data_IF_519779547802
#
_entry.id   IF_519779547802
#
_cell.length_a   1.000
_cell.length_b   1.000
_cell.length_c   1.000
_cell.angle_alpha   90.00
_cell.angle_beta   90.00
_cell.angle_gamma   90.00
#
_symmetry.space_group_name_H-M   'P 1'
#
loop_
_entity.id
_entity.type
_entity.pdbx_description
1 polymer ?
#
# COMPACT_ATOMS: atom_id res chain seq x y z
N UNK A 1 42.44 25.40 -42.51
CA UNK A 1 42.16 24.30 -42.92
C UNK A 1 41.25 23.00 -42.85
N UNK A 2 40.41 22.39 -43.00
CA UNK A 2 39.61 21.48 -42.81
C UNK A 2 39.86 20.06 -42.39
N UNK A 3 39.53 19.69 -40.97
CA UNK A 3 39.53 17.95 -41.26
C UNK A 3 38.27 17.29 -39.74
N UNK A 4 37.57 17.00 -40.33
CA UNK A 4 36.19 16.66 -39.75
C UNK A 4 36.63 15.11 -38.94
N UNK A 5 36.21 14.88 -37.47
CA UNK A 5 35.79 13.34 -37.38
C UNK A 5 34.64 13.64 -36.57
N UNK A 6 33.37 12.24 -36.42
CA UNK A 6 32.38 12.59 -36.11
C UNK A 6 32.11 12.81 -34.97
N UNK A 7 31.26 13.80 -34.74
CA UNK A 7 30.50 13.50 -33.25
C UNK A 7 29.45 12.19 -32.77
N UNK A 8 29.82 11.59 -32.44
CA UNK A 8 28.51 10.48 -31.64
C UNK A 8 28.02 10.96 -30.56
N UNK A 9 26.39 11.03 -31.87
CA UNK A 9 25.68 11.23 -30.83
C UNK A 9 25.55 10.19 -29.64
N UNK A 10 25.45 10.46 -28.92
CA UNK A 10 25.60 10.43 -27.01
C UNK A 10 23.58 10.23 -26.96
N UNK A 11 22.84 9.20 -27.34
CA UNK A 11 21.59 9.01 -27.05
C UNK A 11 21.22 8.98 -26.08
N UNK A 12 21.25 9.96 -24.88
CA UNK A 12 20.75 9.78 -23.62
C UNK A 12 19.41 8.83 -23.85
N UNK A 13 19.55 7.18 -23.32
CA UNK A 13 18.43 6.91 -23.12
C UNK A 13 17.51 7.25 -22.21
N UNK A 14 16.19 8.08 -22.04
CA UNK A 14 15.40 8.20 -21.11
C UNK A 14 15.41 7.02 -20.28
N UNK A 15 15.99 6.92 -19.27
CA UNK A 15 15.25 6.12 -18.01
C UNK A 15 13.63 7.37 -17.50
N UNK A 16 13.16 6.67 -18.08
CA UNK A 16 11.61 7.11 -16.99
C UNK A 16 11.73 6.63 -16.01
N UNK A 17 12.04 7.55 -15.01
CA UNK A 17 12.25 7.07 -13.43
C UNK A 17 10.53 6.92 -12.82
N UNK A 18 10.26 6.17 -11.81
CA UNK A 18 8.47 6.77 -11.72
C UNK A 18 8.52 8.28 -11.63
N UNK A 19 7.02 8.45 -11.96
CA UNK A 19 7.08 10.26 -12.01
C UNK A 19 6.26 10.43 -10.46
N UNK A 20 7.68 11.50 -9.24
CA UNK A 20 7.16 11.49 -7.80
C UNK A 20 6.93 12.70 -7.73
N UNK A 21 5.63 12.83 -7.04
CA UNK A 21 4.79 13.90 -6.32
C UNK A 21 5.42 14.89 -5.19
N UNK A 22 5.82 15.92 -5.05
CA UNK A 22 6.41 16.30 -4.39
C UNK A 22 5.00 16.60 -3.56
N UNK A 23 5.15 16.16 -2.23
CA UNK A 23 4.12 16.34 -1.26
C UNK A 23 4.65 17.02 -0.11
N UNK A 24 3.77 17.74 0.72
CA UNK A 24 4.02 18.58 1.50
C UNK A 24 3.32 17.68 3.21
N UNK A 25 3.80 17.38 3.95
CA UNK A 25 3.68 16.95 5.03
C UNK A 25 3.80 18.03 6.16
N UNK A 26 2.84 18.20 7.12
CA UNK A 26 2.86 19.09 7.90
C UNK A 26 1.89 19.11 9.21
N UNK A 27 2.65 19.12 10.44
CA UNK A 27 2.67 18.89 12.31
C UNK A 27 2.28 20.42 12.73
N UNK A 28 1.32 21.00 13.25
CA UNK A 28 0.87 22.15 13.36
C UNK A 28 1.05 22.13 14.86
N UNK A 29 1.35 21.20 15.79
CA UNK A 29 0.98 21.51 17.44
C UNK A 29 2.21 21.26 17.89
N UNK A 30 3.15 21.54 17.61
CA UNK A 30 4.18 22.30 18.33
C UNK A 30 5.25 20.75 18.84
N UNK A 31 6.34 20.65 19.07
CA UNK A 31 7.61 19.85 19.52
C UNK A 31 8.83 20.32 19.58
N UNK A 32 9.61 19.93 20.14
CA UNK A 32 11.00 20.04 20.23
C UNK A 32 11.88 19.22 18.77
N UNK A 33 11.81 18.52 18.78
CA UNK A 33 12.19 17.18 17.34
C UNK A 33 10.75 16.68 16.92
N UNK A 34 11.00 16.90 15.50
CA UNK A 34 9.38 16.22 14.54
C UNK A 34 10.33 15.78 13.84
N UNK A 35 9.85 14.23 13.59
CA UNK A 35 10.03 13.45 12.27
C UNK A 35 8.76 13.24 11.63
N UNK A 36 9.05 12.53 10.76
CA UNK A 36 8.02 11.95 9.75
C UNK A 36 8.52 10.50 9.28
N UNK A 37 7.83 9.58 9.19
CA UNK A 37 7.99 8.33 9.23
C UNK A 37 6.37 7.81 8.32
N UNK A 38 6.90 7.06 7.25
CA UNK A 38 5.73 5.97 6.11
C UNK A 38 5.92 5.16 5.57
N UNK A 39 4.83 4.41 5.04
CA UNK A 39 5.29 3.61 4.02
C UNK A 39 6.48 3.78 3.00
N UNK A 40 7.00 5.04 2.93
CA UNK A 40 8.03 5.16 2.16
C UNK A 40 9.33 5.25 2.07
N UNK A 41 9.77 4.99 3.86
CA UNK A 41 10.57 4.72 4.31
C UNK A 41 10.79 4.03 5.00
N UNK A 42 9.54 2.96 4.82
CA UNK A 42 9.22 1.49 5.13
C UNK A 42 9.21 1.03 6.62
N UNK A 43 8.97 2.73 7.27
CA UNK A 43 8.53 2.60 8.92
C UNK A 43 9.68 2.10 9.51
N UNK A 44 11.03 2.32 8.43
CA UNK A 44 12.70 1.90 9.14
C UNK A 44 13.51 3.40 9.50
N UNK A 45 13.15 4.82 8.70
CA UNK A 45 14.18 5.87 9.04
C UNK A 45 12.60 6.97 9.35
N UNK A 46 13.52 7.82 9.98
CA UNK A 46 12.62 8.93 10.63
C UNK A 46 13.34 10.30 9.70
N UNK A 47 12.41 11.13 8.94
CA UNK A 47 12.76 11.66 8.28
C UNK A 47 12.94 13.65 8.81
N UNK A 48 13.30 13.75 9.61
CA UNK A 48 13.35 15.36 9.89
C UNK A 48 12.90 16.90 9.56
N UNK A 49 12.13 16.34 10.09
CA UNK A 49 10.71 17.82 9.80
C UNK A 49 11.36 19.31 10.37
N UNK A 50 11.15 20.64 9.38
CA UNK A 50 11.91 21.84 9.83
C UNK A 50 10.49 22.83 9.83
N UNK A 51 10.67 23.53 11.11
CA UNK A 51 9.53 24.68 11.74
C UNK A 51 9.44 25.72 10.36
N UNK A 52 8.26 25.52 10.42
CA UNK A 52 7.87 26.72 9.22
C UNK A 52 8.36 28.22 9.43
N UNK A 53 8.26 28.88 8.18
CA UNK A 53 8.62 30.37 8.03
C UNK A 53 7.84 31.19 9.07
N UNK A 54 7.89 31.79 9.69
CA UNK A 54 7.05 32.88 10.53
C UNK A 54 5.75 32.02 11.74
N UNK A 55 6.00 30.73 11.38
CA UNK A 55 5.19 30.19 13.02
C UNK A 55 5.96 28.75 13.45
N UNK A 56 6.67 29.32 14.06
CA UNK A 56 8.01 27.84 14.52
C UNK A 56 7.58 26.79 15.58
N UNK A 57 5.76 27.08 16.07
CA UNK A 57 5.11 25.88 16.77
C UNK A 57 4.88 24.73 15.17
N UNK A 58 4.37 25.15 14.06
CA UNK A 58 4.38 24.41 12.88
C UNK A 58 5.38 23.94 12.38
N UNK A 59 5.95 22.60 12.24
CA UNK A 59 6.38 21.58 11.09
C UNK A 59 6.32 21.45 10.36
N UNK A 60 7.21 21.02 9.09
CA UNK A 60 6.76 20.72 8.14
C UNK A 60 8.02 19.87 6.78
N UNK A 61 7.92 19.41 5.74
CA UNK A 61 8.53 18.42 5.23
C UNK A 61 7.95 18.44 3.57
N UNK A 62 8.84 18.17 2.66
CA UNK A 62 8.06 17.79 1.24
C UNK A 62 9.13 16.99 1.40
N UNK A 63 8.29 15.81 0.52
CA UNK A 63 8.51 14.55 0.19
C UNK A 63 8.36 13.95 -0.71
N UNK A 64 9.38 13.38 -2.16
CA UNK A 64 8.61 13.14 -3.02
C UNK A 64 8.01 11.42 -3.00
N UNK A 65 7.23 11.60 -3.30
CA UNK A 65 6.47 10.30 -3.40
C UNK A 65 5.71 9.40 -4.76
N UNK A 66 5.51 8.65 -4.65
CA UNK A 66 5.28 7.87 -6.07
C UNK A 66 3.49 7.85 -5.89
N UNK A 67 2.65 7.60 -7.28
CA UNK A 67 1.24 7.67 -7.01
C UNK A 67 1.00 6.54 -6.61
N UNK A 68 0.04 6.62 -5.72
CA UNK A 68 -0.91 5.52 -4.93
C UNK A 68 -1.13 5.88 -3.29
N UNK A 69 -1.49 4.89 -2.58
CA UNK A 69 -1.94 4.82 -1.24
C UNK A 69 -0.83 4.98 -0.75
N UNK A 70 -0.59 5.81 0.54
CA UNK A 70 0.55 5.92 1.38
C UNK A 70 0.63 6.14 2.83
N UNK A 71 0.93 5.89 3.89
CA UNK A 71 0.84 5.55 5.54
C UNK A 71 1.55 6.38 5.76
N UNK A 72 1.53 6.76 7.11
CA UNK A 72 2.18 7.89 7.55
C UNK A 72 2.43 8.15 8.99
N UNK A 73 3.32 8.34 9.84
CA UNK A 73 3.14 8.91 11.25
C UNK A 73 3.83 9.76 11.50
N UNK A 74 3.56 10.70 12.53
CA UNK A 74 4.62 11.81 13.00
C UNK A 74 5.51 11.24 14.21
N UNK A 75 7.05 11.46 14.61
CA UNK A 75 7.46 10.92 15.96
C UNK A 75 7.66 12.55 16.38
N UNK A 76 7.24 12.65 17.54
CA UNK A 76 7.09 13.70 18.13
C UNK A 76 8.05 13.55 19.89
N UNK A 77 8.92 14.06 19.70
CA UNK A 77 9.57 14.59 20.92
C UNK A 77 9.93 12.66 22.03
N UNK A 78 9.92 11.70 21.05
CA UNK A 78 9.77 11.04 21.95
C UNK A 78 8.16 9.90 21.73
N UNK A 79 7.49 10.22 21.31
CA UNK A 79 5.92 9.87 21.10
C UNK A 79 5.72 9.43 19.63
N UNK A 80 5.00 8.63 19.43
CA UNK A 80 4.32 8.10 17.77
C UNK A 80 2.69 9.14 18.09
N UNK A 81 2.72 9.55 17.06
CA UNK A 81 1.46 11.18 17.04
C UNK A 81 0.96 10.81 15.41
N UNK A 82 -0.49 11.34 15.72
CA UNK A 82 -0.86 11.38 14.19
C UNK A 82 -1.86 12.91 13.93
N UNK A 83 -1.88 13.12 12.95
CA UNK A 83 -2.47 14.80 12.89
C UNK A 83 -4.11 14.41 12.57
N UNK A 84 -4.96 14.93 13.61
CA UNK A 84 -6.04 14.23 13.85
C UNK A 84 -6.99 14.79 12.74
N UNK A 85 -6.26 16.28 12.19
CA UNK A 85 -7.30 16.53 11.15
C UNK A 85 -6.73 16.33 9.72
N UNK A 86 -6.06 15.19 9.19
CA UNK A 86 -5.61 14.60 8.40
C UNK A 86 -6.19 13.50 8.04
N UNK A 87 -6.92 12.85 7.01
CA UNK A 87 -7.00 11.45 6.76
C UNK A 87 -6.20 10.35 7.64
N UNK A 88 -6.76 9.37 8.38
CA UNK A 88 -6.06 8.74 9.01
C UNK A 88 -7.10 7.03 9.10
N UNK A 89 -6.31 6.25 9.70
CA UNK A 89 -6.93 5.08 9.62
C UNK A 89 -6.43 4.17 11.33
N UNK A 90 -7.32 3.42 11.58
CA UNK A 90 -7.21 2.49 12.87
C UNK A 90 -6.93 1.27 12.43
N UNK A 91 -5.83 0.50 13.64
CA UNK A 91 -5.85 -0.80 13.06
C UNK A 91 -5.08 -1.05 14.18
N UNK A 92 -4.92 -2.56 14.68
CA UNK A 92 -4.33 -3.23 15.39
C UNK A 92 -2.76 -2.28 15.94
N UNK A 93 -1.80 -1.86 15.33
CA UNK A 93 -0.88 -1.01 15.68
C UNK A 93 -1.03 0.30 15.90
N UNK A 94 -2.28 0.79 16.21
CA UNK A 94 -3.12 1.97 16.42
C UNK A 94 -3.06 3.01 15.25
N UNK A 95 -2.97 4.04 15.62
CA UNK A 95 -3.89 4.97 14.29
C UNK A 95 -2.51 5.89 13.41
N UNK A 96 -2.68 5.52 12.36
CA UNK A 96 -1.81 6.12 11.32
C UNK A 96 -2.15 7.28 10.43
N UNK A 97 -1.86 8.06 9.46
CA UNK A 97 -2.25 8.76 8.86
C UNK A 97 -2.10 8.47 7.40
N UNK A 98 -3.36 8.83 6.34
CA UNK A 98 -3.29 8.05 5.07
C UNK A 98 -3.69 9.54 4.05
N UNK A 99 -2.75 9.04 3.00
CA UNK A 99 -3.00 10.36 1.92
C UNK A 99 -3.06 9.23 0.55
N UNK A 100 -3.49 9.52 -0.54
CA UNK A 100 -3.65 8.79 -1.51
C UNK A 100 -3.30 10.21 -2.66
N UNK A 101 -2.52 9.83 -3.35
CA UNK A 101 -2.02 10.81 -4.76
C UNK A 101 -2.07 10.07 -5.95
N UNK A 102 -3.18 10.77 -6.53
CA UNK A 102 -3.66 10.58 -7.94
C UNK A 102 -2.24 10.70 -9.07
N UNK A 103 -2.22 9.79 -9.40
CA UNK A 103 -1.21 9.83 -10.66
C UNK A 103 -1.80 11.01 -11.67
N UNK A 104 -1.14 11.66 -12.57
CA UNK A 104 -1.50 12.43 -13.26
C UNK A 104 -2.76 11.64 -13.96
N UNK A 105 -3.95 11.98 -14.23
CA UNK A 105 -4.85 11.26 -15.82
C UNK A 105 -4.54 12.23 -16.62
N UNK A 106 -3.78 11.74 -18.03
CA UNK A 106 -3.29 12.73 -19.51
C UNK A 106 -4.31 13.26 -19.43
N UNK A 107 -4.47 14.55 -19.00
CA UNK A 107 -5.44 15.89 -19.83
C UNK A 107 -6.15 15.74 -20.95
N UNK A 108 -7.42 15.34 -20.53
CA UNK A 108 -8.57 16.09 -21.84
C UNK A 108 -9.35 17.23 -21.36
N UNK A 109 -9.30 18.51 -21.59
CA UNK A 109 -9.97 19.44 -20.97
C UNK A 109 -11.92 19.33 -21.43
N UNK A 110 -11.75 19.64 -19.71
CA UNK A 110 -13.79 20.01 -19.47
C UNK A 110 -14.22 20.87 -20.32
N UNK A 111 -15.12 20.82 -20.55
CA UNK A 111 -16.46 21.53 -21.34
C UNK A 111 -17.63 21.69 -20.09
N UNK A 112 -17.52 22.90 -18.94
CA UNK A 112 -18.99 23.26 -18.45
C UNK A 112 -20.19 22.53 -18.42
N UNK A 113 -20.52 22.01 -16.89
CA UNK A 113 -21.25 22.65 -15.54
C UNK A 113 -22.90 23.20 -16.33
N UNK A 114 -23.41 23.79 -15.10
CA UNK A 114 -23.83 23.28 -13.76
C UNK A 114 -25.27 23.07 -13.24
N UNK A 115 -26.11 22.55 -12.55
CA UNK A 115 -27.14 23.21 -11.61
C UNK A 115 -27.40 22.62 -10.41
N UNK A 116 -27.73 23.30 -9.13
CA UNK A 116 -28.13 23.21 -7.40
C UNK A 116 -29.97 22.83 -8.00
N UNK A 117 -30.01 22.75 -6.74
CA UNK A 117 -30.91 22.93 -5.20
C UNK A 117 -31.54 21.68 -4.76
N UNK A 118 -31.70 21.79 -3.56
CA UNK A 118 -33.52 21.71 -2.76
C UNK A 118 -32.64 20.44 -1.75
N UNK A 119 -32.91 20.25 -0.66
CA UNK A 119 -33.54 20.72 0.59
C UNK A 119 -34.41 19.14 0.70
N UNK A 120 -34.58 18.12 2.09
CA UNK A 120 -34.30 18.86 3.78
C UNK A 120 -33.89 17.59 4.23
N UNK A 121 -33.77 17.80 5.80
CA UNK A 121 -34.13 17.76 6.79
C UNK A 121 -34.73 16.10 8.04
N UNK A 122 -33.94 15.83 8.75
CA UNK A 122 -34.22 15.60 9.84
C UNK A 122 -34.84 13.78 10.20
N UNK A 123 -33.72 13.20 11.16
CA UNK A 123 -33.90 12.01 12.18
C UNK A 123 -35.02 11.64 12.04
N UNK A 124 -34.76 10.27 12.73
CA UNK A 124 -34.68 9.59 13.97
C UNK A 124 -33.83 8.08 14.40
N UNK A 125 -33.10 8.09 15.14
CA UNK A 125 -32.71 7.27 15.99
C UNK A 125 -33.39 5.91 15.81
N UNK A 126 -32.78 4.63 15.62
CA UNK A 126 -33.26 3.24 16.16
C UNK A 126 -32.13 2.52 16.27
N UNK A 127 -31.21 2.10 17.88
CA UNK A 127 -30.42 1.58 18.19
C UNK A 127 -30.52 0.08 18.04
N UNK A 128 -29.76 -0.39 17.24
CA UNK A 128 -29.18 -1.91 17.30
C UNK A 128 -28.11 -2.22 17.15
N UNK A 129 -27.29 -2.08 18.43
CA UNK A 129 -25.81 -2.51 18.07
C UNK A 129 -25.61 -4.12 17.28
N UNK A 130 -25.47 -3.75 16.39
CA UNK A 130 -24.61 -4.80 15.43
C UNK A 130 -22.97 -4.64 15.19
N UNK A 131 -21.79 -4.15 15.84
CA UNK A 131 -20.58 -4.54 15.70
C UNK A 131 -20.10 -5.60 14.48
N UNK A 132 -20.33 -5.10 13.43
CA UNK A 132 -20.05 -6.81 12.47
C UNK A 132 -18.52 -5.19 12.42
N UNK A 133 -17.51 -5.33 12.26
CA UNK A 133 -15.95 -4.73 11.53
C UNK A 133 -16.97 -4.59 10.32
N UNK A 134 -17.36 -3.34 9.72
CA UNK A 134 -16.92 -3.67 7.87
C UNK A 134 -15.89 -3.33 7.91
N UNK A 135 -15.19 -4.96 7.43
CA UNK A 135 -14.70 -5.28 6.18
C UNK A 135 -14.36 -3.78 5.12
N UNK A 136 -13.42 -3.23 4.62
CA UNK A 136 -13.90 -2.02 3.68
C UNK A 136 -14.34 -2.83 2.52
N UNK A 137 -15.49 -2.89 1.92
CA UNK A 137 -16.43 -3.11 1.05
C UNK A 137 -15.46 -2.12 -0.25
N UNK A 138 -13.98 -3.21 -0.69
CA UNK A 138 -13.88 -2.10 -1.90
C UNK A 138 -15.14 -2.71 -3.02
N UNK A 139 -14.96 -1.45 -3.96
CA UNK A 139 -15.87 -1.79 -5.05
C UNK A 139 -15.15 -2.47 -5.64
N UNK A 140 -16.11 -3.50 -6.74
CA UNK A 140 -15.58 -4.25 -7.69
C UNK A 140 -14.80 -3.51 -8.83
N UNK A 141 -14.84 -2.39 -8.75
CA UNK A 141 -14.14 -1.38 -9.78
C UNK A 141 -13.17 -0.75 -9.27
N UNK A 142 -12.81 -0.58 -7.89
CA UNK A 142 -11.32 0.11 -6.81
C UNK A 142 -10.73 -1.59 -7.12
N UNK A 143 -11.21 -2.84 -6.98
CA UNK A 143 -10.55 -3.98 -7.38
C UNK A 143 -10.06 -4.33 -8.77
N UNK A 144 -10.71 -3.97 -9.71
CA UNK A 144 -9.97 -3.73 -11.25
C UNK A 144 -9.26 -3.23 -11.55
N UNK A 145 -9.02 -1.59 -10.69
CA UNK A 145 -8.24 -0.95 -11.12
C UNK A 145 -7.39 -1.60 -10.25
N UNK A 146 -6.82 -1.90 -9.05
CA UNK A 146 -6.10 -2.56 -8.52
C UNK A 146 -5.09 -3.52 -9.19
N UNK A 147 -5.81 -4.12 -9.61
CA UNK A 147 -5.66 -5.34 -10.55
C UNK A 147 -5.03 -4.82 -11.88
N UNK A 148 -5.33 -3.86 -12.16
CA UNK A 148 -4.71 -3.67 -13.85
C UNK A 148 -3.34 -2.99 -13.43
N UNK A 149 -3.19 -2.18 -12.44
CA UNK A 149 -2.32 -1.46 -11.50
C UNK A 149 -0.97 -2.38 -11.28
N UNK A 150 -1.52 -3.28 -10.59
CA UNK A 150 -0.50 -4.51 -9.97
C UNK A 150 -0.16 -5.56 -11.19
N UNK A 151 -1.28 -5.72 -12.28
CA UNK A 151 -0.35 -6.06 -13.68
C UNK A 151 0.36 -5.91 -15.06
N UNK A 152 0.20 -4.11 -14.70
CA UNK A 152 1.18 -3.54 -15.53
C UNK A 152 2.56 -3.24 -14.73
N UNK A 153 2.53 -3.29 -13.39
CA UNK A 153 3.79 -3.28 -12.87
C UNK A 153 4.66 -4.39 -12.91
N UNK A 154 3.87 -5.55 -12.34
CA UNK A 154 4.66 -7.03 -12.41
C UNK A 154 4.74 -6.98 -14.42
N UNK A 155 3.99 -6.79 -15.25
CA UNK A 155 4.93 -7.00 -16.53
C UNK A 155 5.63 -6.04 -17.00
N UNK A 156 5.97 -4.98 -16.09
CA UNK A 156 6.87 -4.20 -16.69
C UNK A 156 8.61 -4.17 -15.57
N UNK A 157 8.59 -5.22 -14.71
CA UNK A 157 9.35 -5.54 -13.86
C UNK A 157 9.92 -6.98 -14.35
N UNK A 158 10.96 -7.09 -14.00
CA UNK A 158 11.31 -8.72 -13.98
C UNK A 158 11.82 -9.55 -12.49
N UNK A 159 11.40 -10.52 -12.22
CA UNK A 159 11.83 -10.79 -10.93
C UNK A 159 12.91 -11.05 -10.27
N UNK A 160 13.96 -10.23 -11.14
CA UNK A 160 14.83 -10.33 -10.62
C UNK A 160 15.43 -8.64 -9.90
N UNK A 161 14.52 -7.91 -10.52
CA UNK A 161 14.23 -6.22 -9.60
C UNK A 161 13.69 -6.59 -8.32
N UNK A 162 12.39 -7.61 -8.37
CA UNK A 162 11.34 -7.93 -7.48
C UNK A 162 11.71 -8.61 -6.19
N UNK A 163 12.67 -9.66 -6.25
CA UNK A 163 12.99 -10.27 -5.35
C UNK A 163 14.25 -9.83 -4.31
N UNK A 164 14.08 -9.50 -3.23
CA UNK A 164 15.53 -9.54 -2.48
C UNK A 164 16.31 -10.27 -2.87
N UNK A 165 18.06 -10.27 -2.75
CA UNK A 165 19.17 -10.46 -3.09
C UNK A 165 19.29 -11.86 -2.51
N UNK A 166 18.50 -11.92 -1.46
CA UNK A 166 18.33 -13.29 -0.59
C UNK A 166 16.94 -13.11 -0.13
N UNK A 167 16.48 -14.41 -0.13
CA UNK A 167 15.22 -14.59 0.07
C UNK A 167 14.63 -15.93 -0.12
N UNK A 168 14.04 -16.59 1.00
CA UNK A 168 13.27 -17.66 0.97
C UNK A 168 12.15 -17.53 0.29
N UNK A 169 11.65 -18.54 -0.62
CA UNK A 169 10.72 -19.01 -1.05
C UNK A 169 10.10 -20.39 -0.99
N UNK A 170 9.05 -20.35 -0.57
CA UNK A 170 8.31 -22.03 -0.39
C UNK A 170 7.14 -21.87 -1.55
N UNK A 171 7.03 -23.10 -1.57
CA UNK A 171 6.15 -23.78 -2.72
C UNK A 171 5.62 -25.37 -2.00
N UNK A 172 4.60 -25.54 -1.88
CA UNK A 172 4.11 -26.65 -1.36
C UNK A 172 3.24 -27.26 -2.56
N UNK A 173 4.07 -29.09 -2.65
CA UNK A 173 3.45 -29.63 -3.68
C UNK A 173 1.98 -29.88 -3.17
N UNK A 174 1.14 -29.94 -4.01
CA UNK A 174 -0.19 -30.76 -3.52
C UNK A 174 -0.40 -31.77 -3.28
N UNK A 175 0.04 -32.89 -3.20
CA UNK A 175 0.14 -34.16 -2.44
C UNK A 175 0.78 -34.22 -1.22
N UNK A 176 0.99 -32.61 -0.57
CA UNK A 176 1.61 -32.25 0.70
C UNK A 176 0.63 -33.21 1.79
N UNK A 177 0.57 -33.70 2.79
CA UNK A 177 -0.38 -33.99 3.57
C UNK A 177 -0.50 -32.12 4.22
N UNK A 178 -2.12 -31.96 4.70
CA UNK A 178 -2.33 -30.79 5.22
C UNK A 178 -1.48 -30.10 7.09
N UNK A 179 -1.60 -31.73 7.60
CA UNK A 179 -0.75 -31.39 8.97
C UNK A 179 0.92 -30.98 8.84
N UNK A 180 1.30 -31.89 7.67
CA UNK A 180 2.49 -31.07 7.13
C UNK A 180 2.79 -29.97 6.60
N UNK A 181 1.96 -29.23 5.90
CA UNK A 181 1.65 -27.85 5.01
C UNK A 181 1.58 -26.91 6.52
N UNK A 182 0.62 -27.23 7.05
CA UNK A 182 0.45 -26.51 8.48
C UNK A 182 2.01 -25.71 9.21
N UNK A 183 2.46 -27.71 9.22
CA UNK A 183 3.92 -26.88 10.25
C UNK A 183 4.94 -26.65 9.79
N UNK A 184 4.85 -26.44 8.13
CA UNK A 184 6.19 -26.01 7.48
C UNK A 184 5.57 -24.53 7.41
N UNK A 185 4.34 -23.88 7.06
CA UNK A 185 3.85 -22.55 7.41
C UNK A 185 4.16 -21.67 8.95
N UNK A 186 3.96 -22.41 9.68
CA UNK A 186 4.11 -22.27 11.04
C UNK A 186 5.49 -22.23 11.28
N UNK A 187 6.76 -22.97 11.13
CA UNK A 187 7.58 -22.94 11.53
C UNK A 187 8.67 -22.07 10.30
N UNK A 188 7.98 -21.45 8.98
CA UNK A 188 8.23 -20.24 8.15
C UNK A 188 8.00 -19.14 8.66
N UNK A 189 6.90 -18.97 9.36
CA UNK A 189 6.78 -17.60 9.65
C UNK A 189 5.53 -17.28 8.22
N UNK A 190 5.38 -17.87 7.55
CA UNK A 190 4.75 -17.59 6.05
C UNK A 190 3.27 -17.71 6.47
N UNK A 191 2.26 -16.80 5.66
CA UNK A 191 0.83 -17.16 6.34
C UNK A 191 0.03 -17.88 5.42
N UNK A 192 0.54 -17.59 4.35
CA UNK A 192 0.32 -18.47 2.70
C UNK A 192 1.17 -18.60 1.95
N UNK A 193 1.40 -19.86 1.33
CA UNK A 193 2.31 -20.55 -0.09
C UNK A 193 1.58 -21.12 -1.14
N UNK A 194 2.30 -20.54 -2.60
CA UNK A 194 1.81 -21.33 -3.23
C UNK A 194 1.81 -22.55 -3.51
N UNK A 195 0.61 -23.24 -3.97
CA UNK A 195 0.65 -24.61 -4.26
C UNK A 195 1.28 -25.05 -6.15
N UNK A 196 2.31 -25.91 -5.58
CA UNK A 196 3.02 -26.45 -6.95
C UNK A 196 2.66 -27.89 -7.41
N UNK A 197 1.64 -28.00 -8.23
CA UNK A 197 1.71 -29.91 -9.24
C UNK A 197 2.45 -29.82 -9.98
N UNK A 198 3.49 -30.82 -9.36
CA UNK A 198 4.61 -31.32 -10.01
C UNK A 198 3.82 -32.05 -11.21
N UNK A 199 3.15 -33.00 -11.44
CA UNK A 199 2.27 -33.67 -12.87
C UNK A 199 2.07 -33.10 -13.70
N UNK A 200 1.72 -31.51 -13.36
CA UNK A 200 1.53 -30.68 -14.49
C UNK A 200 1.92 -29.43 -14.54
N UNK A 201 3.82 -29.29 -13.90
CA UNK A 201 4.36 -28.26 -13.88
C UNK A 201 4.36 -26.89 -13.94
N UNK A 202 2.82 -26.93 -13.04
CA UNK A 202 2.29 -25.04 -12.62
C UNK A 202 1.82 -25.02 -11.41
N UNK A 203 2.16 -24.13 -11.13
CA UNK A 203 1.33 -23.57 -9.75
C UNK A 203 -0.11 -23.31 -9.82
N UNK A 204 -0.81 -24.20 -9.54
CA UNK A 204 -2.26 -24.30 -9.60
C UNK A 204 -3.26 -23.74 -8.11
N UNK A 205 -2.46 -22.96 -7.37
CA UNK A 205 -3.36 -22.34 -6.24
C UNK A 205 -2.66 -21.69 -5.20
N UNK A 206 -3.47 -21.16 -4.14
CA UNK A 206 -2.40 -20.85 -3.26
C UNK A 206 -3.06 -21.36 -2.10
N UNK A 207 -2.56 -21.91 -0.75
CA UNK A 207 -2.92 -22.03 0.61
C UNK A 207 -2.49 -21.25 1.55
N UNK A 208 -3.84 -20.86 1.92
CA UNK A 208 -3.46 -19.27 3.39
C UNK A 208 -4.10 -20.18 4.57
N UNK A 209 -3.78 -19.65 5.98
CA UNK A 209 -4.44 -20.03 6.94
C UNK A 209 -5.69 -19.64 6.94
N UNK A 210 -6.86 -19.23 6.59
CA UNK A 210 -8.01 -19.27 5.85
C UNK A 210 -8.53 -20.72 5.48
N UNK A 211 -7.76 -21.32 4.59
CA UNK A 211 -8.02 -22.58 3.77
C UNK A 211 -7.72 -23.77 5.09
N UNK A 212 -7.01 -23.29 5.99
CA UNK A 212 -6.75 -24.37 6.96
C UNK A 212 -7.96 -24.35 8.29
N UNK A 213 -9.13 -22.83 8.02
CA UNK A 213 -9.74 -22.99 9.48
C UNK A 213 -11.07 -23.89 8.50
N UNK A 214 -11.11 -23.38 7.27
CA UNK A 214 -12.67 -23.80 6.42
C UNK A 214 -11.91 -25.39 6.93
N UNK A 215 -11.08 -25.95 5.65
CA UNK A 215 -10.60 -27.79 6.18
C UNK A 215 -11.08 -28.19 7.55
N UNK A 216 -10.82 -27.71 8.70
CA UNK A 216 -10.84 -27.96 10.20
C UNK A 216 -12.28 -28.02 10.39
N UNK A 217 -12.77 -26.76 9.37
CA UNK A 217 -14.72 -26.60 9.70
C UNK A 217 -15.02 -28.17 9.07
N UNK A 218 -15.03 -28.32 8.21
CA UNK A 218 -15.38 -29.11 7.21
C UNK A 218 -15.20 -30.61 7.52
N UNK A 219 -14.16 -30.72 8.14
CA UNK A 219 -14.06 -32.09 8.42
C UNK A 219 -14.34 -32.52 10.35
N UNK A 220 -14.55 -31.38 10.95
CA UNK A 220 -15.80 -31.36 12.70
C UNK A 220 -16.90 -31.83 11.89
N UNK A 221 -17.61 -31.31 10.97
CA UNK A 221 -19.07 -31.31 10.22
C UNK A 221 -19.03 -32.62 10.00
N UNK A 222 -18.12 -33.39 9.61
CA UNK A 222 -18.63 -34.49 8.71
C UNK A 222 -17.93 -36.10 9.59
N UNK A 223 -17.77 -35.59 10.71
CA UNK A 223 -17.85 -36.67 11.91
C UNK A 223 -18.92 -35.97 12.77
N UNK A 224 -20.45 -35.45 12.20
CA UNK A 224 -21.33 -35.67 13.30
C UNK A 224 -22.49 -36.58 12.99
#
# INVERSE_FOLDING_TARGET
>A
MFGSGPGTAHESRGFSGPVLIPTRFVWPYGGRRVFLSGSFTRWLEHIPMSPMEGCPTVFQVVWNLTPGYHQYKFYVDGEWRHNEQQPFVTGNCGTVNTIFLAGEPDMVPTSFSPETSGRSNMDVDNDVFTHVEAVPRFSQADLDISRHRISMFLSRHTAYELLPESGKVIALDVNLPVKQAFHILHEQGVPVAPLWDFGKGQFVGVLSALDFILILKETQTSTS
#
